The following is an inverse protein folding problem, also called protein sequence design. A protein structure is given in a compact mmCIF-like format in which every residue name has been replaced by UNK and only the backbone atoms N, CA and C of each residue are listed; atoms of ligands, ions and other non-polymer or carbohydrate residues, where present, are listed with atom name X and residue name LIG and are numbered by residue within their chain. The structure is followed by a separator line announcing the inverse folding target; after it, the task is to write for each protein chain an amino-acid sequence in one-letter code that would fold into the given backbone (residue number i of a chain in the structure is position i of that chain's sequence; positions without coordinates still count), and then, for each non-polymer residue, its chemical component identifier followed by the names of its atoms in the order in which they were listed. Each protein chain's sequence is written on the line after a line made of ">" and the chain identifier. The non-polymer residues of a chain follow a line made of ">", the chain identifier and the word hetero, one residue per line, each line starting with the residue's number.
data_IF_558856970968
#
_entry.id   IF_558856970968
#
_cell.length_a   1.000
_cell.length_b   1.000
_cell.length_c   1.000
_cell.angle_alpha   90.00
_cell.angle_beta   90.00
_cell.angle_gamma   90.00
#
_symmetry.space_group_name_H-M   'P 1'
#
loop_
_entity.id
_entity.type
_entity.pdbx_description
1 polymer ?
#
# COMPACT_ATOMS: atom_id res chain seq x y z
N UNK A 1 0.57 5.81 -3.76
CA UNK A 1 2.04 6.88 -3.07
C UNK A 1 2.98 6.00 -2.77
N UNK A 2 3.02 4.51 -3.17
CA UNK A 2 4.77 4.29 -2.81
C UNK A 2 4.86 2.72 -3.25
N UNK A 3 5.44 1.72 -2.88
CA UNK A 3 5.81 0.77 -3.24
C UNK A 3 6.79 0.08 -2.20
N UNK A 4 6.28 -1.00 -1.03
CA UNK A 4 6.75 -1.46 -0.26
C UNK A 4 7.29 -3.04 -0.53
N UNK A 5 8.21 -3.86 -0.17
CA UNK A 5 8.20 -4.47 -0.14
C UNK A 5 8.28 -6.16 0.59
N UNK A 6 8.64 -5.19 1.62
CA UNK A 6 8.52 -6.52 3.19
C UNK A 6 7.95 -6.08 4.36
N UNK A 7 8.10 -6.99 5.45
CA UNK A 7 7.30 -6.70 6.63
C UNK A 7 6.19 -7.70 6.90
N UNK A 8 6.10 -9.16 6.43
CA UNK A 8 5.47 -10.23 6.40
C UNK A 8 6.24 -11.68 6.64
N UNK A 9 5.58 -12.35 7.48
CA UNK A 9 5.71 -13.36 7.64
C UNK A 9 5.48 -14.53 6.21
N UNK A 10 6.21 -15.47 6.18
CA UNK A 10 5.62 -16.79 4.88
C UNK A 10 4.43 -17.41 5.00
N UNK A 11 3.80 -17.09 6.48
CA UNK A 11 2.65 -17.58 6.47
C UNK A 11 1.63 -16.59 5.94
N UNK A 12 2.07 -15.04 6.17
CA UNK A 12 1.32 -13.88 5.60
C UNK A 12 1.12 -13.74 4.31
N UNK A 13 2.32 -14.30 3.92
CA UNK A 13 2.90 -14.00 2.29
C UNK A 13 1.98 -14.65 1.63
N UNK A 14 1.61 -16.01 2.05
CA UNK A 14 0.87 -17.33 1.69
C UNK A 14 -0.65 -16.96 1.57
N UNK A 15 -1.27 -16.07 2.61
CA UNK A 15 -2.44 -15.83 3.19
C UNK A 15 -2.31 -14.23 1.30
N UNK A 16 -1.69 -13.05 1.64
CA UNK A 16 -1.72 -12.48 0.69
C UNK A 16 -1.83 -12.75 -0.86
N UNK A 17 -0.97 -13.87 -1.28
CA UNK A 17 -0.84 -14.29 -2.23
C UNK A 17 -2.42 -14.80 -2.63
N UNK A 18 -2.86 -15.75 -1.51
CA UNK A 18 -4.02 -16.47 -2.05
C UNK A 18 -5.46 -15.03 -2.17
N UNK A 19 -5.12 -14.16 -1.16
CA UNK A 19 -6.16 -12.91 -1.63
C UNK A 19 -5.74 -12.00 -2.92
N UNK A 20 -4.60 -12.25 -3.52
CA UNK A 20 -4.65 -11.06 -4.38
C UNK A 20 -5.00 -12.25 -5.78
N UNK A 21 -4.84 -13.38 -6.14
CA UNK A 21 -5.22 -14.18 -7.04
C UNK A 21 -6.61 -13.96 -6.75
N UNK A 22 -7.42 -14.03 -5.46
CA UNK A 22 -8.93 -14.31 -5.86
C UNK A 22 -9.77 -12.58 -6.38
N UNK A 23 -8.85 -11.44 -6.21
CA UNK A 23 -9.13 -10.70 -6.14
C UNK A 23 -8.43 -9.72 -7.47
N UNK A 24 -7.85 -10.57 -8.15
CA UNK A 24 -7.10 -10.06 -9.27
C UNK A 24 -8.14 -9.14 -10.31
N UNK A 25 -8.20 -7.75 -10.67
CA UNK A 25 -8.85 -7.62 -11.74
C UNK A 25 -8.08 -7.40 -13.28
N UNK A 26 -7.25 -7.23 -13.29
CA UNK A 26 -6.05 -7.69 -14.23
C UNK A 26 -4.87 -7.84 -14.25
N UNK A 27 -3.98 -8.40 -15.54
CA UNK A 27 -2.87 -8.78 -15.43
C UNK A 27 -1.67 -8.06 -16.26
N UNK A 28 -0.63 -7.85 -15.90
CA UNK A 28 0.39 -7.12 -17.01
C UNK A 28 1.90 -7.85 -16.72
N UNK A 29 2.35 -8.95 -17.14
CA UNK A 29 2.87 -10.09 -16.78
C UNK A 29 3.09 -10.23 -15.49
N UNK A 30 4.51 -10.12 -14.63
CA UNK A 30 4.53 -10.34 -13.27
C UNK A 30 2.96 -9.20 -12.24
N UNK A 31 3.17 -8.52 -12.60
CA UNK A 31 2.05 -7.55 -11.93
C UNK A 31 0.67 -7.58 -11.97
N UNK A 32 -0.08 -7.69 -10.95
CA UNK A 32 -1.55 -7.91 -10.77
C UNK A 32 -2.15 -6.41 -10.56
N UNK A 33 -2.96 -6.47 -11.16
CA UNK A 33 -4.20 -4.91 -10.45
C UNK A 33 -5.09 -5.98 -9.88
N UNK A 34 -5.71 -5.26 -8.38
CA UNK A 34 -6.38 -5.60 -7.53
C UNK A 34 -7.55 -4.60 -7.23
N UNK A 35 -8.69 -5.40 -6.93
CA UNK A 35 -10.14 -4.39 -6.27
C UNK A 35 -9.21 -3.86 -5.36
N UNK A 36 -9.45 -2.40 -5.17
CA UNK A 36 -8.78 -1.62 -4.04
C UNK A 36 -9.75 -2.28 -2.78
N UNK A 37 -9.22 -3.43 -2.12
CA UNK A 37 -10.51 -3.60 -0.98
C UNK A 37 -9.21 -4.05 0.10
N UNK A 38 -8.15 -4.40 0.10
CA UNK A 38 -7.26 -4.95 1.29
C UNK A 38 -6.66 -3.49 1.56
N UNK A 39 -6.72 -3.27 2.86
CA UNK A 39 -5.77 -2.52 3.89
C UNK A 39 -4.05 -3.10 4.23
N UNK A 40 -3.35 -2.33 4.17
CA UNK A 40 -2.21 -2.09 4.47
C UNK A 40 -1.97 -1.16 5.65
N UNK A 41 -1.06 -1.25 7.16
CA UNK A 41 -0.53 -0.85 7.71
C UNK A 41 0.93 -0.27 6.94
N UNK A 42 1.38 0.55 6.80
CA UNK A 42 2.58 1.06 6.15
C UNK A 42 3.66 2.08 6.97
N UNK A 43 4.80 1.86 7.56
CA UNK A 43 5.48 2.33 8.49
C UNK A 43 6.71 3.26 7.33
N UNK A 44 6.84 4.46 7.22
CA UNK A 44 7.74 4.88 6.54
C UNK A 44 8.30 6.11 7.12
N UNK A 45 9.51 6.44 6.63
CA UNK A 45 10.83 7.63 7.49
C UNK A 45 10.19 9.00 7.08
N UNK A 46 9.08 9.47 5.85
CA UNK A 46 8.76 10.72 5.47
C UNK A 46 8.47 10.48 4.64
N UNK A 47 7.49 12.08 4.16
CA UNK A 47 6.50 12.03 2.97
C UNK A 47 7.17 13.18 2.59
N UNK A 48 7.44 13.54 0.66
CA UNK A 48 7.56 13.82 -0.33
C UNK A 48 6.85 14.43 -0.98
N UNK A 49 7.19 15.85 -1.78
CA UNK A 49 6.37 16.08 -3.23
C UNK A 49 7.05 15.00 -4.20
N UNK A 50 6.27 14.53 -5.22
CA UNK A 50 7.09 13.42 -6.63
C UNK A 50 5.53 13.69 -7.67
N UNK A 51 6.68 14.59 -8.27
CA UNK A 51 5.80 14.55 -9.65
C UNK A 51 5.72 12.89 -10.73
N UNK A 52 6.49 11.76 -10.08
CA UNK A 52 6.46 11.00 -10.84
C UNK A 52 5.02 9.83 -10.29
N UNK A 53 4.36 9.89 -9.21
CA UNK A 53 3.20 9.54 -8.60
C UNK A 53 2.19 10.68 -9.31
N UNK A 54 0.93 9.69 -9.77
CA UNK A 54 -0.02 10.29 -9.61
C UNK A 54 -0.80 10.90 -8.67
N UNK A 55 -0.45 10.56 -7.11
CA UNK A 55 -1.02 11.33 -6.08
C UNK A 55 -0.33 12.39 -5.55
N UNK A 56 0.63 13.21 -6.56
CA UNK A 56 1.52 13.97 -5.95
C UNK A 56 2.03 13.98 -4.57
N UNK A 57 2.38 12.64 -3.92
CA UNK A 57 3.36 12.52 -3.07
C UNK A 57 4.02 11.24 -2.83
N UNK A 58 5.45 10.83 -2.57
CA UNK A 58 5.72 9.78 -1.99
C UNK A 58 6.29 9.41 -0.64
N UNK A 59 6.42 8.41 -0.78
CA UNK A 59 6.82 7.43 0.91
C UNK A 59 7.83 7.38 0.47
N UNK A 60 9.15 7.59 1.73
CA UNK A 60 10.12 7.23 2.22
C UNK A 60 10.36 6.05 2.58
N UNK A 61 11.03 4.92 2.12
CA UNK A 61 11.27 3.93 2.92
C UNK A 61 9.93 3.40 3.42
N UNK A 62 9.42 2.81 2.57
CA UNK A 62 7.73 2.33 3.12
C UNK A 62 7.84 0.79 3.02
N UNK A 63 7.27 0.17 4.54
CA UNK A 63 7.67 -1.11 4.80
C UNK A 63 6.26 -1.47 5.49
N UNK A 64 6.11 -2.40 4.86
CA UNK A 64 4.96 -3.16 5.72
C UNK A 64 4.40 -3.80 7.26
N UNK A 65 3.94 -3.08 7.49
CA UNK A 65 4.07 -3.23 8.86
C UNK A 65 3.02 -4.31 9.56
N UNK A 66 1.62 -4.30 8.83
CA UNK A 66 0.83 -5.00 8.98
C UNK A 66 -0.21 -5.50 8.32
N UNK A 67 -0.80 -6.62 7.35
CA UNK A 67 -1.79 -6.51 6.55
C UNK A 67 -3.13 -6.32 7.70
N UNK A 68 -4.23 -5.62 7.30
CA UNK A 68 -5.23 -5.14 8.47
C UNK A 68 -6.60 -5.88 7.55
N UNK A 69 -6.78 -7.01 7.62
CA UNK A 69 -7.73 -8.02 7.33
C UNK A 69 -9.14 -7.43 7.94
N UNK A 70 -8.65 -6.81 8.96
CA UNK A 70 -9.57 -5.88 10.19
C UNK A 70 -10.55 -4.94 9.57
N UNK A 71 -10.10 -4.53 8.53
CA UNK A 71 -9.98 -3.05 7.80
C UNK A 71 -10.73 -3.07 6.75
N UNK A 72 -12.07 -2.35 6.47
CA UNK A 72 -12.34 -2.10 5.11
C UNK A 72 -11.71 -0.87 4.53
N UNK A 73 -11.41 -1.03 2.92
CA UNK A 73 -11.15 -0.07 2.36
C UNK A 73 -11.57 1.65 2.79
N UNK A 74 -12.81 1.80 2.81
CA UNK A 74 -13.32 3.20 3.39
C UNK A 74 -12.05 3.77 4.31
N UNK A 75 -11.70 3.18 5.50
CA UNK A 75 -11.30 3.42 6.49
C UNK A 75 -9.60 3.80 6.14
N UNK A 76 -9.36 3.38 5.31
CA UNK A 76 -7.85 3.50 4.86
C UNK A 76 -7.22 5.43 4.88
N UNK A 77 -6.35 5.52 5.16
CA UNK A 77 -6.14 7.21 5.56
C UNK A 77 -5.97 8.11 4.01
N UNK A 78 -6.70 8.93 4.14
CA UNK A 78 -6.62 9.75 2.94
C UNK A 78 -5.63 10.54 2.29
N UNK A 79 -5.54 11.08 1.47
CA UNK A 79 -4.42 11.46 0.79
C UNK A 79 -3.99 13.25 1.66
N UNK A 80 -4.97 13.42 1.78
CA UNK A 80 -5.13 14.79 2.37
C UNK A 80 -3.90 14.56 3.96
N UNK A 81 -3.98 13.49 4.35
CA UNK A 81 -3.28 13.03 5.80
C UNK A 81 -1.79 12.57 5.34
N UNK A 82 -1.66 12.24 4.01
CA UNK A 82 -0.09 12.00 3.68
C UNK A 82 0.37 13.82 3.41
N UNK A 83 -0.54 14.79 2.85
CA UNK A 83 -0.05 16.08 2.47
C UNK A 83 0.17 16.82 3.88
N UNK A 84 -0.79 16.74 4.87
CA UNK A 84 -0.43 17.23 5.99
C UNK A 84 0.83 16.74 6.77
N UNK A 85 1.33 15.51 6.38
CA UNK A 85 2.87 15.31 7.26
C UNK A 85 4.04 15.64 5.99
N UNK A 86 3.79 16.43 4.94
CA UNK A 86 4.89 17.42 4.37
C UNK A 86 5.20 18.43 5.45
N UNK A 87 6.12 18.48 5.87
CA UNK A 87 6.84 19.61 6.65
C UNK A 87 7.22 20.72 5.43
N UNK A 88 7.29 21.77 5.56
CA UNK A 88 7.74 22.73 4.62
C UNK A 88 9.49 22.83 4.76
#
# INVERSE_FOLDING_TARGET
>A
VGKAYFGFTDAELAALDRWVRAHTTDRFGPVRAVEPLLVLEVAFDSVNRSSRHKSGVALRFPRIHRIRWDKPAEEADALATLEAMIAE
#
